data_IF_694705868062
#
_entry.id   IF_694705868062
#
_cell.length_a   1.000
_cell.length_b   1.000
_cell.length_c   1.000
_cell.angle_alpha   90.00
_cell.angle_beta   90.00
_cell.angle_gamma   90.00
#
_symmetry.space_group_name_H-M   'P 1'
#
loop_
_entity.id
_entity.type
_entity.pdbx_description
1 polymer ?
#
# COMPACT_ATOMS: atom_id res chain seq x y z
N UNK A 1 -12.53 4.54 11.87
CA UNK A 1 -11.83 3.70 10.58
C UNK A 1 -9.87 4.53 10.81
N UNK A 2 -8.86 4.01 10.82
CA UNK A 2 -7.88 4.70 10.00
C UNK A 2 -7.65 5.48 8.85
N UNK A 3 -7.50 6.02 9.21
CA UNK A 3 -7.38 7.43 7.33
C UNK A 3 -6.01 7.18 7.07
N UNK A 4 -6.07 7.57 6.06
CA UNK A 4 -4.50 7.70 5.20
C UNK A 4 -3.29 8.82 6.33
N UNK A 5 -3.99 9.78 6.44
CA UNK A 5 -3.25 10.72 7.15
C UNK A 5 -2.83 10.19 8.37
N UNK A 6 -3.42 9.68 9.24
CA UNK A 6 -3.15 8.62 11.02
C UNK A 6 -1.74 7.69 10.09
N UNK A 7 -1.87 6.98 9.21
CA UNK A 7 -1.41 5.80 8.65
C UNK A 7 0.05 6.64 8.30
N UNK A 8 0.28 7.60 7.62
CA UNK A 8 1.23 8.14 7.42
C UNK A 8 2.32 8.66 8.62
N UNK A 9 1.59 8.82 9.39
CA UNK A 9 2.22 9.03 10.82
C UNK A 9 2.27 8.14 12.06
N UNK A 10 2.28 6.72 11.41
CA UNK A 10 2.58 5.82 12.23
C UNK A 10 3.81 5.32 12.39
N UNK A 11 4.60 5.42 13.21
CA UNK A 11 5.61 5.18 13.50
C UNK A 11 6.43 3.95 12.98
N UNK A 12 5.22 2.51 13.51
CA UNK A 12 5.90 1.19 13.37
C UNK A 12 5.51 0.82 11.70
N UNK A 13 4.81 1.78 10.78
CA UNK A 13 4.34 1.56 9.20
C UNK A 13 5.81 2.13 8.76
N UNK A 14 5.61 3.13 9.33
CA UNK A 14 7.38 4.42 8.62
C UNK A 14 8.92 3.85 9.06
N UNK A 15 8.78 2.91 10.01
CA UNK A 15 10.21 1.99 10.14
C UNK A 15 10.24 1.18 9.22
N UNK A 16 8.90 0.21 8.57
CA UNK A 16 9.24 -0.96 8.00
C UNK A 16 9.10 -0.39 6.46
N UNK A 17 8.73 0.83 6.20
CA UNK A 17 8.77 1.36 4.67
C UNK A 17 10.42 1.63 4.78
N UNK A 18 10.79 2.64 5.36
CA UNK A 18 12.26 2.88 5.99
C UNK A 18 13.74 1.85 5.03
N UNK A 19 13.04 0.55 6.33
CA UNK A 19 13.80 -0.55 5.79
C UNK A 19 13.00 -1.27 4.71
N UNK A 20 12.65 -1.47 3.85
CA UNK A 20 12.14 -1.92 2.58
C UNK A 20 12.97 -0.79 1.93
N UNK A 21 13.16 0.00 1.95
CA UNK A 21 13.52 1.21 0.84
C UNK A 21 14.76 0.51 1.12
N UNK A 22 15.58 0.31 2.11
CA UNK A 22 17.11 0.41 2.41
C UNK A 22 17.32 -1.11 1.94
N UNK A 23 16.10 -2.25 1.41
CA UNK A 23 16.70 -3.09 1.05
C UNK A 23 16.95 -3.11 -0.07
N UNK A 24 15.55 -2.45 -0.88
CA UNK A 24 15.98 -2.16 -2.42
C UNK A 24 16.63 -1.23 -2.99
N UNK A 25 17.57 -0.54 -1.97
CA UNK A 25 18.98 0.28 -2.22
C UNK A 25 19.91 -0.71 -2.52
N UNK A 26 20.31 -1.65 -1.59
CA UNK A 26 20.98 -2.48 -1.29
C UNK A 26 21.05 -3.34 -2.57
N UNK A 27 20.15 -3.49 -3.59
CA UNK A 27 20.06 -4.28 -4.43
C UNK A 27 19.90 -3.59 -5.99
N UNK A 28 20.36 -2.75 -5.40
CA UNK A 28 20.31 -1.19 -6.71
C UNK A 28 19.15 -0.13 -7.16
N UNK A 29 17.86 -0.68 -6.53
CA UNK A 29 16.72 0.12 -6.76
C UNK A 29 17.09 1.74 -6.15
N UNK A 30 16.17 2.70 -6.62
CA UNK A 30 16.91 3.78 -6.17
C UNK A 30 15.11 4.71 -6.28
N UNK A 31 14.09 4.35 -6.57
CA UNK A 31 13.09 5.14 -5.97
C UNK A 31 11.75 4.58 -5.73
N UNK A 32 12.37 3.69 -4.53
CA UNK A 32 11.03 3.11 -3.39
C UNK A 32 11.31 3.46 -2.31
N UNK A 33 11.40 5.33 -2.36
CA UNK A 33 11.32 5.95 -0.81
C UNK A 33 9.88 6.58 -0.70
N UNK A 34 10.00 7.01 0.70
CA UNK A 34 8.53 8.03 1.08
C UNK A 34 8.27 8.94 0.25
N UNK A 35 8.71 9.40 -0.59
CA UNK A 35 8.25 10.03 -1.63
C UNK A 35 7.69 9.51 -2.64
N UNK A 36 8.13 8.45 -3.18
CA UNK A 36 7.78 7.39 -4.15
C UNK A 36 6.35 7.31 -3.76
N UNK A 37 6.05 6.52 -2.26
CA UNK A 37 5.16 5.92 -1.84
C UNK A 37 3.52 7.16 -1.41
N UNK A 38 4.13 8.37 -0.98
CA UNK A 38 3.49 9.24 -1.34
C UNK A 38 2.90 9.86 -3.05
N UNK A 39 3.48 9.96 -3.55
CA UNK A 39 3.36 10.27 -4.99
C UNK A 39 2.09 8.94 -5.30
N UNK A 40 2.58 7.93 -5.31
CA UNK A 40 1.57 6.56 -5.65
C UNK A 40 0.07 6.66 -5.17
N UNK A 41 0.31 7.24 -3.84
CA UNK A 41 -1.23 7.22 -3.18
C UNK A 41 -1.94 8.44 -3.22
N UNK A 42 -1.12 9.60 -3.56
CA UNK A 42 -1.88 11.28 -4.07
C UNK A 42 -2.45 10.49 -5.42
N UNK A 43 -1.32 9.99 -6.12
CA UNK A 43 -2.41 9.50 -7.81
C UNK A 43 -3.41 8.73 -7.55
N UNK A 44 -3.24 7.53 -6.53
CA UNK A 44 -3.95 6.58 -6.74
C UNK A 44 -5.33 6.98 -6.37
N UNK A 45 -5.92 8.10 -5.02
CA UNK A 45 -6.80 8.79 -4.95
C UNK A 45 -7.17 9.74 -5.65
N UNK A 46 -6.44 10.42 -6.00
CA UNK A 46 -6.56 11.73 -7.44
C UNK A 46 -7.73 11.20 -8.70
N UNK A 47 -7.22 9.48 -8.98
CA UNK A 47 -7.86 9.43 -10.41
C UNK A 47 -9.04 8.51 -10.05
N UNK A 48 -8.97 8.00 -8.88
CA UNK A 48 -10.50 7.28 -8.32
C UNK A 48 -11.48 8.62 -7.92
N UNK A 49 -10.59 10.00 -7.77
CA UNK A 49 -11.86 10.93 -6.98
C UNK A 49 -12.31 11.35 -8.09
N UNK A 50 -11.20 11.93 -9.62
CA UNK A 50 -11.58 12.20 -10.75
C UNK A 50 -12.57 11.48 -11.54
N UNK A 51 -12.68 10.21 -11.02
CA UNK A 51 -14.00 9.13 -11.70
C UNK A 51 -15.05 9.07 -11.05
N UNK A 52 -15.02 9.93 -9.85
CA UNK A 52 -16.37 10.03 -9.65
C UNK A 52 -16.82 8.85 -8.16
N UNK A 53 -15.93 8.21 -8.16
CA UNK A 53 -15.63 7.32 -7.01
C UNK A 53 -15.87 7.75 -5.54
N UNK A 54 -16.62 7.35 -4.12
CA UNK A 54 -16.97 7.17 -3.12
C UNK A 54 -15.36 8.36 -2.52
N UNK A 55 -15.54 8.79 -1.61
CA UNK A 55 -14.08 9.04 -0.55
C UNK A 55 -13.67 7.66 0.28
N UNK A 56 -14.80 6.67 0.20
CA UNK A 56 -14.26 5.95 1.03
C UNK A 56 -13.12 5.05 0.25
N UNK A 57 -13.48 5.18 -1.09
CA UNK A 57 -13.27 4.24 -2.31
C UNK A 57 -11.75 5.18 -1.99
N UNK A 58 -11.88 6.45 -2.41
CA UNK A 58 -10.61 7.19 -2.48
C UNK A 58 -9.36 7.21 -1.47
N UNK A 59 -10.17 7.15 -0.18
CA UNK A 59 -8.99 7.06 1.29
C UNK A 59 -8.58 5.52 1.09
N UNK A 60 -8.92 4.40 0.66
CA UNK A 60 -8.68 3.05 0.48
C UNK A 60 -7.61 2.73 -0.58
N UNK A 61 -7.51 3.76 -1.93
CA UNK A 61 -6.81 3.97 -2.66
C UNK A 61 -5.49 4.70 -2.48
N UNK A 62 -5.65 5.33 -1.48
CA UNK A 62 -4.36 5.82 -1.15
C UNK A 62 -3.59 5.43 -0.02
N UNK A 63 -4.48 4.53 0.88
CA UNK A 63 -4.22 3.68 2.22
C UNK A 63 -3.28 2.15 0.72
N UNK A 64 -4.35 1.87 0.41
CA UNK A 64 -3.16 0.80 -0.38
C UNK A 64 -1.65 1.01 -1.58
N UNK A 65 -1.80 2.29 -1.82
CA UNK A 65 -0.51 3.26 -2.55
C UNK A 65 0.52 3.03 -1.44
N UNK A 66 0.43 3.71 -0.36
CA UNK A 66 0.93 3.91 0.84
C UNK A 66 1.55 2.51 1.44
N UNK A 67 1.15 1.63 1.51
CA UNK A 67 1.63 0.36 1.35
C UNK A 67 1.58 -0.59 0.63
N UNK A 68 2.05 -0.43 -0.95
CA UNK A 68 1.75 -1.46 -1.94
C UNK A 68 3.47 -2.08 -1.93
N UNK A 69 4.25 -1.37 -1.57
CA UNK A 69 5.86 -1.76 -1.60
C UNK A 69 6.48 -2.44 0.01
N UNK A 70 5.83 -2.41 0.93
CA UNK A 70 6.06 -2.80 1.81
C UNK A 70 6.47 -4.21 1.69
N UNK A 71 6.23 -5.04 1.13
CA UNK A 71 6.76 -6.59 1.45
C UNK A 71 8.11 -6.63 0.71
N UNK A 72 8.96 -5.54 0.17
CA UNK A 72 10.28 -5.32 -0.06
C UNK A 72 10.94 -5.37 1.37
N UNK A 73 10.29 -5.03 2.64
CA UNK A 73 11.33 -5.68 3.60
C UNK A 73 11.74 -7.41 3.71
N UNK A 74 10.39 -8.09 3.18
CA UNK A 74 10.91 -9.29 3.02
C UNK A 74 11.91 -9.93 2.26
N UNK A 75 11.25 -9.58 1.08
CA UNK A 75 12.32 -9.70 -0.04
C UNK A 75 11.40 -9.13 -1.72
N UNK A 76 12.69 -8.70 -2.62
CA UNK A 76 11.68 -7.97 -3.97
C UNK A 76 10.43 -9.59 -4.44
N UNK A 77 11.46 -10.27 -4.33
CA UNK A 77 10.83 -11.73 -5.27
C UNK A 77 9.37 -12.16 -4.28
N UNK A 78 8.30 -12.14 -5.07
CA UNK A 78 6.93 -11.90 -4.59
C UNK A 78 6.14 -11.06 -3.75
N UNK A 79 6.95 -9.89 -3.61
CA UNK A 79 7.08 -8.73 -2.66
C UNK A 79 5.60 -7.83 -2.97
N UNK A 80 4.53 -8.38 -3.55
CA UNK A 80 2.99 -7.97 -3.74
C UNK A 80 2.64 -8.91 -2.24
N UNK A 81 2.67 -10.03 -2.93
CA UNK A 81 2.10 -11.14 -1.67
C UNK A 81 2.52 -11.05 -0.49
N UNK A 82 3.86 -10.57 -0.41
CA UNK A 82 4.57 -10.46 1.61
C UNK A 82 3.86 -9.11 1.22
N UNK A 83 4.10 -8.46 1.42
CA UNK A 83 2.96 -6.94 1.02
C UNK A 83 1.88 -7.16 1.16
N UNK A 84 1.20 -7.53 1.22
CA UNK A 84 -0.09 -7.91 0.96
C UNK A 84 -0.51 -8.61 2.48
N UNK A 85 0.42 -9.72 2.91
CA UNK A 85 0.18 -10.16 4.12
C UNK A 85 0.13 -9.43 5.45
N UNK A 86 1.48 -8.41 5.09
CA UNK A 86 2.04 -7.50 6.30
C UNK A 86 0.98 -6.56 6.04
N UNK A 87 0.51 -6.14 5.10
CA UNK A 87 -0.69 -5.12 5.04
C UNK A 87 -1.68 -5.61 6.42
N UNK A 88 -2.42 -6.98 5.59
CA UNK A 88 -3.27 -7.47 6.67
C UNK A 88 -3.08 -7.23 8.21
N UNK A 89 -1.61 -7.48 8.67
CA UNK A 89 -1.60 -7.71 10.02
C UNK A 89 -1.26 -6.35 10.81
N UNK A 90 -1.28 -5.19 9.85
CA UNK A 90 -1.10 -3.97 10.63
C UNK A 90 -2.41 -3.40 10.33
N UNK A 91 -3.13 -3.55 9.26
CA UNK A 91 -4.44 -3.20 9.46
C UNK A 91 -5.29 -3.50 10.64
N UNK A 92 -5.00 -5.06 10.41
CA UNK A 92 -5.93 -6.13 11.62
C UNK A 92 -5.93 -5.04 13.23
N UNK A 93 -4.44 -5.34 13.37
CA UNK A 93 -3.98 -4.49 14.79
C UNK A 93 -4.35 -2.86 14.42
N UNK A 94 -4.60 -2.50 13.84
CA UNK A 94 -5.04 -1.13 14.22
C UNK A 94 -7.13 -1.19 13.72
N UNK A 95 -7.71 -1.62 13.93
CA UNK A 95 -9.11 -2.34 14.18
C UNK A 95 -9.62 -1.72 13.22
N UNK A 96 -9.26 -2.07 11.54
CA UNK A 96 -9.66 -1.36 10.49
C UNK A 96 -11.12 -2.99 10.13
N UNK A 97 -11.74 -2.28 9.60
CA UNK A 97 -12.91 -2.94 9.04
C UNK A 97 -12.17 -4.06 8.32
N UNK A 98 -12.76 -5.52 8.30
CA UNK A 98 -12.46 -6.70 7.83
C UNK A 98 -12.73 -6.44 5.77
N UNK A 99 -13.75 -5.44 5.89
CA UNK A 99 -14.03 -5.09 4.25
C UNK A 99 -12.67 -3.96 3.72
N UNK A 100 -12.47 -2.99 4.27
CA UNK A 100 -11.66 -2.27 3.99
C UNK A 100 -10.21 -3.07 4.31
N UNK A 101 -9.89 -3.78 4.87
CA UNK A 101 -8.73 -4.77 4.36
C UNK A 101 -8.33 -5.54 3.69
N UNK A 102 -9.67 -6.36 3.42
CA UNK A 102 -9.86 -7.25 2.02
C UNK A 102 -9.44 -6.46 0.90
N UNK A 103 -10.05 -5.05 0.47
CA UNK A 103 -10.01 -4.31 -0.45
C UNK A 103 -8.57 -4.03 -0.82
N UNK A 104 -7.82 -3.30 0.21
CA UNK A 104 -6.79 -3.38 0.31
C UNK A 104 -5.44 -3.79 0.22
N UNK A 105 -5.67 -5.14 0.81
CA UNK A 105 -4.79 -6.88 0.84
C UNK A 105 -4.86 -7.14 -0.89
N UNK A 106 -6.49 -6.62 -1.44
CA UNK A 106 -6.45 -7.27 -3.06
C UNK A 106 -5.60 -6.57 -3.60
N UNK A 107 -5.52 -5.51 -3.24
CA UNK A 107 -5.01 -4.10 -4.41
C UNK A 107 -3.67 -4.73 -4.20
N UNK A 108 -3.14 -4.74 -2.92
CA UNK A 108 -1.40 -5.11 -2.49
C UNK A 108 -1.01 -6.21 -3.48
N UNK A 109 -1.71 -7.10 -3.32
CA UNK A 109 -1.47 -8.35 -3.71
C UNK A 109 -1.51 -8.37 -5.34
N UNK A 110 -2.12 -7.92 -5.60
CA UNK A 110 -2.51 -7.74 -7.43
C UNK A 110 -1.88 -6.65 -8.27
N UNK A 111 -0.88 -5.81 -7.20
CA UNK A 111 -0.07 -4.49 -8.07
C UNK A 111 0.73 -4.86 -8.62
N UNK A 112 1.26 -5.82 -8.90
CA UNK A 112 2.16 -6.34 -9.77
C UNK A 112 2.33 -7.30 -10.69
N UNK A 113 2.48 -6.11 -12.36
CA UNK A 113 1.86 -6.29 -13.65
C UNK A 113 2.49 -7.54 -14.31
N UNK A 114 3.22 -8.37 -13.69
CA UNK A 114 3.61 -9.74 -14.10
C UNK A 114 2.49 -10.60 -13.69
N UNK A 115 1.50 -10.93 -12.35
CA UNK A 115 0.87 -11.55 -12.25
C UNK A 115 -0.33 -11.05 -11.83
N UNK A 116 -0.63 -9.32 -10.94
CA UNK A 116 -1.39 -8.86 -10.26
C UNK A 116 -2.88 -9.01 -11.43
N UNK A 117 -4.01 -9.10 -10.84
CA UNK A 117 -5.21 -8.73 -12.09
C UNK A 117 -6.01 -7.30 -10.88
N UNK A 118 -6.02 -6.71 -11.98
CA UNK A 118 -7.35 -5.35 -11.07
C UNK A 118 -8.33 -6.16 -10.79
N UNK A 119 -8.72 -6.87 -9.60
CA UNK A 119 -10.53 -7.24 -9.11
C UNK A 119 -11.06 -6.28 -8.52
N UNK A 120 -10.78 -4.98 -8.80
CA UNK A 120 -12.48 -4.15 -7.97
C UNK A 120 -11.41 -2.34 -8.34
N UNK A 121 -11.76 -1.55 -7.98
CA UNK A 121 -11.90 -0.24 -8.25
C UNK A 121 -10.16 0.32 -7.72
N UNK A 122 -10.02 -0.69 -6.67
CA UNK A 122 -8.76 0.40 -5.71
C UNK A 122 -7.60 -0.13 -6.68
N UNK A 123 -7.46 -1.66 -6.92
CA UNK A 123 -6.68 -2.94 -7.61
C UNK A 123 -6.10 -1.95 -8.81
#
# INVERSE_FOLDING_TARGET
>A
MLSYEELRQDAEIRTYIERADESLAALGYTEHSFAHVTRVSETAGYILKTLGYSEREVELARIAGYLHDIGNLVNRVDHSQSGAVMAFRLLDHRNCAPEDIATIVTAIGNHDEGTGVPVNAVA
#
